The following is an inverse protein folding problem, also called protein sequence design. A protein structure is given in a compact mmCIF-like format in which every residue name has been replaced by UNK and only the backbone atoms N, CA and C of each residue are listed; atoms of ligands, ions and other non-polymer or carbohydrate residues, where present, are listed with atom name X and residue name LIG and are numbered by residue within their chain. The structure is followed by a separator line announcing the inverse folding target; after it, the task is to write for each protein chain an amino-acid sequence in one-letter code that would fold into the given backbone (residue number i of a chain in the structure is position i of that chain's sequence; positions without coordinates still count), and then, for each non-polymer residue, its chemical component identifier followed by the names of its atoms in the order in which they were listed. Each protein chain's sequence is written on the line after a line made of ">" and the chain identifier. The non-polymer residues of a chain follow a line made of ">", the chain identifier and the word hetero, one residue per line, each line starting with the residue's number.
data_IF_007161520979
#
_entry.id   IF_007161520979
#
_cell.length_a   1.000
_cell.length_b   1.000
_cell.length_c   1.000
_cell.angle_alpha   90.00
_cell.angle_beta   90.00
_cell.angle_gamma   90.00
#
_symmetry.space_group_name_H-M   'P 1'
#
loop_
_entity.id
_entity.type
_entity.pdbx_description
1 polymer ?
#
# COMPACT_ATOMS: atom_id res chain seq x y z
N UNK A 1 -17.00 -6.96 12.49
CA UNK A 1 -16.31 -7.42 12.16
C UNK A 1 -16.22 -8.39 11.64
N UNK A 2 -16.05 -8.62 10.19
CA UNK A 2 -16.44 -9.74 9.39
C UNK A 2 -14.95 -10.31 8.52
N UNK A 3 -14.77 -11.74 8.84
CA UNK A 3 -14.16 -12.63 8.34
C UNK A 3 -13.87 -12.86 6.92
N UNK A 4 -12.80 -12.29 5.96
CA UNK A 4 -12.94 -12.40 4.46
C UNK A 4 -11.97 -13.37 4.17
N UNK A 5 -12.14 -14.74 3.91
CA UNK A 5 -11.15 -15.97 3.29
C UNK A 5 -10.35 -15.24 2.40
N UNK A 6 -8.93 -15.93 2.55
CA UNK A 6 -7.72 -15.57 1.94
C UNK A 6 -8.02 -16.63 0.82
N UNK A 7 -8.11 -16.17 -1.01
CA UNK A 7 -7.84 -17.02 -1.73
C UNK A 7 -7.10 -18.20 -1.87
N UNK A 8 -7.58 -19.78 -2.06
CA UNK A 8 -6.34 -20.43 -2.42
C UNK A 8 -5.91 -21.10 -0.56
N UNK A 9 -6.29 -20.23 0.36
CA UNK A 9 -5.93 -20.99 1.50
C UNK A 9 -6.61 -22.37 2.55
N UNK A 10 -6.00 -22.79 3.44
CA UNK A 10 -7.23 -23.95 3.94
C UNK A 10 -8.00 -23.27 4.92
N UNK A 11 -9.54 -23.52 4.86
CA UNK A 11 -10.24 -23.54 5.86
C UNK A 11 -10.21 -23.43 7.05
N UNK A 12 -9.24 -24.17 7.77
CA UNK A 12 -9.30 -24.47 9.70
C UNK A 12 -8.58 -23.82 9.94
N UNK A 13 -7.55 -22.83 9.70
CA UNK A 13 -6.39 -21.92 9.98
C UNK A 13 -7.09 -20.13 9.98
N UNK A 14 -7.03 -20.19 11.23
CA UNK A 14 -7.77 -18.94 11.33
C UNK A 14 -7.08 -17.51 10.56
N UNK A 15 -5.62 -18.03 10.46
CA UNK A 15 -4.72 -16.93 9.62
C UNK A 15 -5.10 -17.06 7.92
N UNK A 16 -6.15 -17.66 7.32
CA UNK A 16 -6.02 -17.70 6.06
C UNK A 16 -7.22 -17.24 6.24
N UNK A 17 -8.11 -16.00 7.01
CA UNK A 17 -8.81 -15.13 7.00
C UNK A 17 -8.51 -13.36 7.16
N UNK A 18 -9.18 -12.69 6.34
CA UNK A 18 -8.92 -11.18 6.56
C UNK A 18 -9.71 -10.28 7.46
N UNK A 19 -9.46 -9.81 8.16
CA UNK A 19 -10.41 -9.48 9.31
C UNK A 19 -11.13 -7.86 8.35
N UNK A 20 -11.90 -7.72 8.46
CA UNK A 20 -12.94 -6.81 7.82
C UNK A 20 -13.43 -6.09 9.07
N UNK A 21 -12.86 -4.34 9.30
CA UNK A 21 -14.15 -3.56 10.20
C UNK A 21 -14.77 -2.76 9.30
N UNK A 22 -16.15 -3.30 9.31
CA UNK A 22 -17.01 -2.68 9.16
C UNK A 22 -17.19 -1.68 10.74
N UNK A 23 -17.08 -0.40 9.95
CA UNK A 23 -17.55 0.90 10.95
C UNK A 23 -19.16 1.87 10.01
N UNK A 24 -19.62 2.01 11.18
CA UNK A 24 -20.76 2.72 11.10
C UNK A 24 -20.62 3.59 9.72
N UNK A 25 -22.24 3.74 8.76
CA UNK A 25 -22.06 4.61 7.94
C UNK A 25 -21.63 5.99 7.86
N UNK A 26 -21.62 6.62 9.49
CA UNK A 26 -21.45 7.95 10.13
C UNK A 26 -20.16 7.72 10.31
N UNK A 27 -19.33 6.89 10.56
CA UNK A 27 -17.86 6.81 11.29
C UNK A 27 -16.85 6.99 9.82
N UNK A 28 -17.90 6.09 8.66
CA UNK A 28 -17.00 5.85 7.37
C UNK A 28 -17.24 7.40 6.81
N UNK A 29 -18.11 8.16 6.82
CA UNK A 29 -18.12 9.41 6.34
C UNK A 29 -17.28 10.48 7.02
N UNK A 30 -17.45 10.67 8.56
CA UNK A 30 -16.32 10.87 9.46
C UNK A 30 -14.46 10.68 8.86
N UNK A 31 -14.25 9.49 9.02
CA UNK A 31 -12.82 9.02 8.03
C UNK A 31 -12.49 9.34 7.07
N UNK A 32 -13.52 9.69 6.26
CA UNK A 32 -13.80 10.16 4.66
C UNK A 32 -13.02 11.68 4.94
N UNK A 33 -13.92 12.43 5.52
CA UNK A 33 -13.48 13.96 5.78
C UNK A 33 -11.88 14.24 6.39
N UNK A 34 -11.78 13.64 7.83
CA UNK A 34 -10.28 13.52 8.19
C UNK A 34 -9.06 12.85 6.48
N UNK A 35 -9.37 11.91 6.13
CA UNK A 35 -8.46 11.49 5.08
C UNK A 35 -8.20 11.96 4.16
N UNK A 36 -9.36 13.10 3.76
CA UNK A 36 -9.12 14.18 2.65
C UNK A 36 -8.88 15.33 3.38
N UNK A 37 -8.42 15.63 4.76
CA UNK A 37 -7.81 17.10 4.72
C UNK A 37 -6.54 16.48 5.36
N UNK A 38 -6.00 15.08 5.52
CA UNK A 38 -4.67 14.81 6.23
C UNK A 38 -3.40 14.80 5.04
N UNK A 39 -4.74 13.78 3.38
CA UNK A 39 -3.86 13.76 2.40
C UNK A 39 -3.73 15.26 1.52
N UNK A 40 -4.82 16.76 1.99
CA UNK A 40 -4.09 17.65 1.24
C UNK A 40 -3.18 17.90 1.99
N UNK A 41 -3.03 18.09 3.11
CA UNK A 41 -1.95 18.89 4.06
C UNK A 41 -0.10 17.87 3.34
N UNK A 42 -0.62 16.89 3.56
CA UNK A 42 0.61 15.95 3.33
C UNK A 42 1.33 16.17 2.09
N UNK A 43 0.00 16.22 0.85
CA UNK A 43 0.59 16.90 -0.79
C UNK A 43 1.50 18.33 -0.33
N UNK A 44 0.50 19.25 -0.11
CA UNK A 44 1.18 20.55 0.45
C UNK A 44 2.25 20.69 0.75
N UNK A 45 2.73 20.02 2.15
CA UNK A 45 4.01 19.49 2.88
C UNK A 45 5.02 18.85 2.34
N UNK A 46 4.54 18.26 0.80
CA UNK A 46 5.56 17.22 0.50
C UNK A 46 5.82 16.18 1.64
N UNK A 47 5.11 15.56 2.24
CA UNK A 47 5.47 14.84 3.17
C UNK A 47 5.32 13.66 3.05
N UNK A 48 4.96 13.05 1.49
CA UNK A 48 5.34 12.03 1.11
C UNK A 48 6.37 11.51 0.26
N UNK A 49 6.89 10.59 0.26
CA UNK A 49 7.80 10.09 -0.40
C UNK A 49 7.60 10.23 -2.57
N UNK A 50 8.31 11.09 -3.29
CA UNK A 50 8.12 10.93 -4.50
C UNK A 50 7.61 9.47 -5.39
N UNK A 51 8.49 8.57 -4.57
CA UNK A 51 8.80 7.28 -5.00
C UNK A 51 7.50 6.42 -4.23
N UNK A 52 6.42 7.37 -3.31
CA UNK A 52 5.23 6.47 -3.16
C UNK A 52 4.35 6.51 -3.59
N UNK A 53 3.64 5.52 -3.86
CA UNK A 53 2.63 5.31 -4.73
C UNK A 53 1.25 4.87 -4.83
N UNK A 54 1.42 3.69 -3.80
CA UNK A 54 0.25 3.25 -3.08
C UNK A 54 -0.93 4.19 -2.44
N UNK A 55 -1.78 4.47 -2.51
CA UNK A 55 -2.94 5.22 -2.09
C UNK A 55 -3.10 6.57 -1.96
N UNK A 56 -2.53 7.24 -3.15
CA UNK A 56 -2.22 8.37 -3.80
C UNK A 56 -2.98 8.59 -4.48
N UNK A 57 -3.36 10.09 -4.79
CA UNK A 57 -4.20 10.22 -5.99
C UNK A 57 -3.83 10.50 -7.43
N UNK A 58 -3.66 10.12 -8.72
CA UNK A 58 -3.44 10.23 -9.71
C UNK A 58 -1.97 9.02 -9.48
N UNK A 59 -1.74 8.27 -8.78
CA UNK A 59 -0.59 7.32 -8.67
C UNK A 59 -1.29 6.02 -8.71
N UNK A 60 -0.26 4.60 -9.32
CA UNK A 60 -0.36 3.63 -9.48
C UNK A 60 0.37 2.56 -9.12
N UNK A 61 0.00 1.24 -9.30
CA UNK A 61 1.05 -0.15 -8.68
C UNK A 61 2.26 0.16 -9.70
N UNK A 62 1.71 0.45 -11.34
CA UNK A 62 2.68 0.72 -12.37
C UNK A 62 3.77 1.48 -12.31
N UNK A 63 3.42 2.67 -11.58
CA UNK A 63 4.49 3.65 -11.56
C UNK A 63 5.43 3.48 -10.79
N UNK A 64 5.54 2.56 -10.26
CA UNK A 64 6.69 1.78 -8.93
C UNK A 64 6.87 0.76 -9.99
N UNK A 65 6.15 0.27 -10.55
CA UNK A 65 6.79 -1.02 -11.51
C UNK A 65 7.75 -0.41 -12.73
N UNK A 66 7.22 0.38 -13.76
CA UNK A 66 8.04 1.45 -14.51
C UNK A 66 9.39 2.00 -14.14
N UNK A 67 9.32 2.02 -12.72
CA UNK A 67 10.49 2.93 -12.21
C UNK A 67 11.42 1.63 -11.75
N UNK A 68 11.22 0.84 -11.32
CA UNK A 68 12.25 -0.14 -11.05
C UNK A 68 12.78 -1.32 -12.48
N UNK A 69 11.64 -1.27 -13.42
CA UNK A 69 12.11 -1.24 -14.93
C UNK A 69 13.18 -0.56 -15.39
N UNK A 70 13.25 0.48 -15.10
CA UNK A 70 13.80 1.57 -15.74
C UNK A 70 15.12 1.67 -14.65
N UNK A 71 15.44 1.82 -13.78
CA UNK A 71 16.73 1.53 -13.22
C UNK A 71 17.46 0.24 -13.13
N UNK A 72 16.32 -0.90 -13.46
CA UNK A 72 17.39 -2.09 -14.05
C UNK A 72 17.83 -1.77 -15.61
N UNK A 73 17.46 -1.71 -16.45
CA UNK A 73 17.58 -1.11 -17.75
C UNK A 73 19.05 -0.08 -17.88
N UNK A 74 19.13 1.30 -16.79
CA UNK A 74 20.35 1.63 -16.59
C UNK A 74 21.40 1.22 -15.98
N UNK A 75 20.96 0.34 -14.80
CA UNK A 75 22.44 -0.46 -14.67
C UNK A 75 22.90 -1.48 -15.36
N UNK A 76 21.96 -2.00 -16.51
CA UNK A 76 22.69 -2.78 -17.40
C UNK A 76 23.27 -2.11 -18.29
N UNK A 77 22.85 -0.71 -19.33
CA UNK A 77 23.82 0.10 -19.87
C UNK A 77 24.46 0.61 -19.15
N UNK A 78 25.01 0.79 -17.93
CA UNK A 78 26.37 1.31 -17.21
C UNK A 78 27.18 -0.28 -17.14
N UNK A 79 26.58 -1.74 -17.54
CA UNK A 79 27.81 -2.63 -16.73
C UNK A 79 27.95 -2.45 -15.34
N UNK A 80 26.47 -1.96 -14.63
CA UNK A 80 26.40 -1.80 -13.18
C UNK A 80 25.47 -2.91 -12.82
N UNK A 81 25.83 -3.42 -11.29
CA UNK A 81 25.10 -4.21 -10.78
C UNK A 81 24.00 -3.82 -10.19
N UNK A 82 22.50 -3.69 -9.93
CA UNK A 82 21.60 -3.77 -9.26
C UNK A 82 20.89 -4.42 -8.25
N UNK A 83 21.01 -4.41 -6.70
CA UNK A 83 20.38 -4.99 -5.65
C UNK A 83 18.81 -4.41 -5.46
N UNK A 84 18.24 -5.05 -5.58
CA UNK A 84 16.60 -4.53 -4.35
C UNK A 84 16.51 -5.79 -3.78
N UNK A 85 15.55 -5.10 -2.44
CA UNK A 85 14.84 -5.61 -1.38
C UNK A 85 13.72 -5.74 -1.28
N UNK A 86 13.19 -6.76 -1.15
CA UNK A 86 11.71 -6.62 -1.07
C UNK A 86 11.20 -6.59 0.37
N UNK A 87 11.00 -5.75 1.14
CA UNK A 87 10.39 -5.87 2.53
C UNK A 87 8.99 -5.71 2.78
N UNK A 88 8.72 -6.94 3.11
CA UNK A 88 6.82 -6.77 3.46
C UNK A 88 7.07 -6.77 4.85
N UNK A 89 5.34 -5.85 5.43
CA UNK A 89 5.27 -5.84 6.71
C UNK A 89 4.21 -6.71 7.12
N UNK A 90 3.99 -7.69 8.13
CA UNK A 90 3.12 -8.53 8.77
C UNK A 90 2.45 -7.93 9.09
N UNK A 91 0.86 -7.83 8.84
CA UNK A 91 -0.28 -7.21 9.56
C UNK A 91 -0.03 -5.63 10.16
N UNK A 92 0.05 -5.05 8.89
CA UNK A 92 0.24 -3.46 9.46
C UNK A 92 -1.23 -2.91 9.15
N UNK A 93 -1.79 -3.37 9.32
CA UNK A 93 -3.53 -3.06 9.48
C UNK A 93 -3.81 -3.24 11.10
N UNK A 94 -3.20 -4.51 11.33
CA UNK A 94 -3.69 -5.26 12.38
C UNK A 94 -3.17 -5.36 13.55
N UNK A 95 -2.47 -4.58 13.86
CA UNK A 95 -1.21 -4.30 14.97
C UNK A 95 -2.34 -3.26 15.95
N UNK A 96 -3.13 -3.04 16.45
CA UNK A 96 -3.39 -2.72 17.69
C UNK A 96 -4.71 -3.52 18.18
#
# INVERSE_FOLDING_TARGET
>A
MIPIRKAGKVTTDPLSYRPIALTSCFCKTFERMINTHLIYVLEKGKGFSPLQSGFRKGRSTLDNFVFLESQIRHAFVRRNHLVSLFFDIEEACDRT
#
